data_IF_099937647304
#
_entry.id   IF_099937647304
#
_cell.length_a   1.000
_cell.length_b   1.000
_cell.length_c   1.000
_cell.angle_alpha   90.00
_cell.angle_beta   90.00
_cell.angle_gamma   90.00
#
_symmetry.space_group_name_H-M   'P 1'
#
loop_
_entity.id
_entity.type
_entity.pdbx_description
1 polymer ?
#
# COMPACT_ATOMS: atom_id res chain seq x y z
N UNK A 1 -12.92 18.63 -4.81
CA UNK A 1 -12.45 17.42 -3.77
C UNK A 1 -11.50 16.57 -4.67
N UNK A 2 -10.95 16.22 -4.77
CA UNK A 2 -10.44 14.99 -5.46
C UNK A 2 -10.42 13.98 -4.58
N UNK A 3 -10.11 12.50 -5.35
CA UNK A 3 -10.38 11.16 -4.53
C UNK A 3 -8.91 11.09 -4.84
N UNK A 4 -8.37 10.34 -3.98
CA UNK A 4 -7.17 8.97 -4.32
C UNK A 4 -7.34 8.22 -3.26
N UNK A 5 -6.97 7.01 -4.06
CA UNK A 5 -7.07 5.37 -4.08
C UNK A 5 -5.42 4.98 -3.26
N UNK A 6 -5.86 4.21 -2.07
CA UNK A 6 -4.14 3.28 -1.37
C UNK A 6 -4.56 2.37 -1.67
N UNK A 7 -3.98 1.28 -2.71
CA UNK A 7 -4.35 -0.53 -2.78
C UNK A 7 -2.88 -0.99 -2.28
N UNK A 8 -3.31 -2.37 -1.81
CA UNK A 8 -2.76 -3.37 -1.86
C UNK A 8 -2.75 -4.42 -2.54
N UNK A 9 -1.67 -4.83 -3.20
CA UNK A 9 -1.32 -6.14 -4.11
C UNK A 9 -0.61 -7.32 -3.72
N UNK A 10 -1.08 -8.73 -3.62
CA UNK A 10 -0.51 -9.98 -3.17
C UNK A 10 0.23 -9.88 -4.27
N UNK A 11 1.49 -10.33 -4.26
CA UNK A 11 2.28 -10.88 -5.17
C UNK A 11 2.43 -12.67 -5.43
N UNK A 12 3.48 -12.83 -6.39
CA UNK A 12 3.34 -14.01 -6.41
C UNK A 12 4.30 -15.01 -5.69
N UNK A 13 5.00 -14.42 -4.65
CA UNK A 13 6.55 -14.47 -4.14
C UNK A 13 5.46 -15.29 -2.38
N UNK A 14 4.18 -14.36 -2.22
CA UNK A 14 3.61 -14.51 -1.17
C UNK A 14 3.96 -12.76 -0.54
N UNK A 15 4.49 -12.20 -0.95
CA UNK A 15 4.84 -10.65 -0.75
C UNK A 15 3.24 -9.81 -1.04
N UNK A 16 3.71 -8.48 -0.36
CA UNK A 16 2.28 -7.30 -0.38
C UNK A 16 3.37 -5.91 -1.68
N UNK A 17 2.61 -5.05 -2.42
CA UNK A 17 2.98 -4.12 -2.86
C UNK A 17 1.83 -3.03 -2.50
N UNK A 18 2.03 -2.10 -1.86
CA UNK A 18 1.46 -1.08 -1.44
C UNK A 18 1.61 -0.10 -2.13
N UNK A 19 0.65 0.72 -2.89
CA UNK A 19 0.62 2.10 -3.91
C UNK A 19 -0.72 2.92 -3.75
N UNK A 20 -0.20 4.17 -4.01
CA UNK A 20 -1.27 4.93 -4.15
C UNK A 20 -1.59 5.53 -6.12
N UNK A 21 -2.59 6.01 -6.21
CA UNK A 21 -2.89 6.93 -7.47
C UNK A 21 -4.23 7.61 -7.35
N UNK A 22 -4.48 8.34 -8.16
CA UNK A 22 -5.75 8.74 -8.86
C UNK A 22 -6.39 8.25 -9.62
N UNK A 23 -5.87 7.22 -10.33
CA UNK A 23 -6.34 6.63 -11.24
C UNK A 23 -6.34 5.09 -11.43
N UNK A 24 -7.12 4.35 -10.07
CA UNK A 24 -6.81 2.97 -9.30
C UNK A 24 -7.01 1.84 -10.41
N UNK A 25 -7.95 1.54 -11.25
CA UNK A 25 -8.06 1.42 -12.53
C UNK A 25 -6.81 0.80 -13.71
N UNK A 26 -6.10 1.61 -13.87
CA UNK A 26 -5.46 1.83 -14.68
C UNK A 26 -4.22 1.22 -14.38
N UNK A 27 -3.78 2.19 -12.89
CA UNK A 27 -2.61 2.03 -12.61
C UNK A 27 -2.52 0.44 -11.88
N UNK A 28 -3.75 -0.29 -11.15
CA UNK A 28 -3.62 -1.81 -10.62
C UNK A 28 -3.28 -2.53 -12.56
N UNK A 29 -4.19 -2.43 -13.34
CA UNK A 29 -4.17 -2.95 -14.70
C UNK A 29 -2.51 -3.16 -15.03
N UNK A 30 -2.41 -1.44 -15.03
CA UNK A 30 -0.75 -1.89 -15.08
C UNK A 30 0.39 -2.84 -14.77
N UNK A 31 0.45 -3.25 -13.33
CA UNK A 31 0.55 -3.86 -12.30
C UNK A 31 0.81 -5.15 -12.92
N UNK A 32 -0.80 -5.62 -13.00
CA UNK A 32 -0.78 -7.03 -13.33
C UNK A 32 -0.04 -7.38 -14.93
N UNK A 33 -0.27 -6.54 -15.32
CA UNK A 33 0.60 -6.63 -17.16
C UNK A 33 1.84 -6.48 -17.33
N UNK A 34 2.48 -5.90 -15.92
CA UNK A 34 4.05 -6.32 -15.73
C UNK A 34 4.42 -4.57 -16.51
N UNK A 35 3.66 -3.78 -16.28
CA UNK A 35 4.16 -2.19 -16.91
C UNK A 35 3.89 -1.38 -14.96
N UNK A 36 4.42 -2.30 -14.17
CA UNK A 36 3.94 -1.70 -13.00
C UNK A 36 5.48 -0.98 -12.29
N UNK A 37 5.53 -1.26 -10.86
CA UNK A 37 6.90 -0.74 -10.18
C UNK A 37 7.74 -1.93 -10.43
N UNK A 38 9.11 -1.78 -10.44
CA UNK A 38 10.12 -2.89 -10.36
C UNK A 38 9.95 -4.33 -9.55
N UNK A 39 9.34 -4.07 -8.29
CA UNK A 39 9.02 -5.13 -7.68
C UNK A 39 7.64 -5.78 -8.19
N UNK A 40 6.79 -5.25 -8.23
CA UNK A 40 5.79 -6.11 -9.49
C UNK A 40 5.84 -6.86 -10.19
N UNK A 41 7.50 -6.06 -11.39
CA UNK A 41 7.70 -6.62 -12.69
C UNK A 41 8.51 -7.92 -12.08
N UNK A 42 9.36 -8.19 -10.81
CA UNK A 42 10.39 -8.98 -10.38
C UNK A 42 8.96 -10.02 -10.06
N UNK A 43 8.17 -9.74 -9.09
CA UNK A 43 6.97 -10.50 -8.35
C UNK A 43 5.66 -10.20 -8.96
N UNK A 44 5.13 -10.94 -10.03
CA UNK A 44 3.67 -10.43 -10.55
C UNK A 44 2.63 -10.49 -9.80
N UNK A 45 1.71 -9.64 -9.50
CA UNK A 45 0.26 -9.45 -8.86
C UNK A 45 -0.25 -10.85 -9.37
N UNK A 46 -0.95 -11.46 -7.88
CA UNK A 46 -1.93 -12.78 -8.16
C UNK A 46 -3.35 -12.21 -7.58
N UNK A 47 -3.54 -11.44 -6.75
CA UNK A 47 -4.54 -10.58 -6.62
C UNK A 47 -4.30 -9.50 -5.80
N UNK A 48 -6.05 -8.44 -6.18
CA UNK A 48 -5.85 -7.69 -5.26
C UNK A 48 -6.31 -7.29 -3.84
N UNK A 49 -5.52 -7.60 -2.63
CA UNK A 49 -5.93 -7.57 -1.06
C UNK A 49 -6.83 -6.54 -0.80
N UNK A 50 -6.63 -5.20 -1.28
CA UNK A 50 -7.54 -3.89 -0.91
C UNK A 50 -7.52 -3.12 -1.93
N UNK A 51 -8.50 -2.51 -1.69
CA UNK A 51 -8.21 -0.83 -2.29
C UNK A 51 -9.11 0.34 -1.32
N UNK A 52 -8.67 1.44 -0.97
CA UNK A 52 -9.15 2.21 -0.34
C UNK A 52 -9.10 3.51 -1.00
N UNK A 53 -10.58 3.95 -0.71
CA UNK A 53 -10.95 5.62 -1.31
C UNK A 53 -10.21 6.60 -0.06
N UNK A 54 -9.86 7.57 -0.36
CA UNK A 54 -9.88 8.77 0.72
C UNK A 54 -9.96 10.35 -0.14
N UNK A 55 -10.50 11.36 0.91
CA UNK A 55 -10.57 12.43 0.46
C UNK A 55 -9.26 13.00 0.17
N UNK A 56 -8.88 13.63 -1.07
CA UNK A 56 -7.98 14.63 -0.77
C UNK A 56 -7.76 15.45 0.29
N UNK A 57 -7.11 15.49 1.56
CA UNK A 57 -7.42 16.85 2.64
C UNK A 57 -6.28 17.16 2.73
N UNK A 58 -6.29 19.16 3.45
CA UNK A 58 -4.67 19.84 3.61
C UNK A 58 -4.52 19.36 4.93
N UNK A 59 -4.62 18.44 5.58
CA UNK A 59 -4.22 18.52 6.85
C UNK A 59 -2.64 19.18 7.14
N UNK A 60 -1.41 19.08 6.04
CA UNK A 60 -0.63 19.44 6.44
C UNK A 60 0.36 18.46 5.62
N UNK A 61 1.93 18.36 5.63
CA UNK A 61 2.40 16.86 5.67
C UNK A 61 2.48 16.32 6.77
N UNK A 62 2.73 14.80 6.90
CA UNK A 62 2.40 13.85 5.96
C UNK A 62 1.24 14.28 5.10
N UNK A 63 0.92 13.92 3.78
CA UNK A 63 -0.22 13.71 2.96
C UNK A 63 -1.66 12.76 3.89
N UNK A 64 -2.85 12.91 3.44
CA UNK A 64 -3.88 11.72 4.11
C UNK A 64 -3.31 10.51 3.20
N UNK A 65 -2.86 10.93 2.03
CA UNK A 65 -2.15 9.23 1.39
C UNK A 65 -1.32 8.41 2.00
N UNK A 66 0.11 9.39 2.32
CA UNK A 66 1.17 9.20 2.58
C UNK A 66 1.01 8.33 4.17
N UNK A 67 0.16 9.03 5.00
CA UNK A 67 -0.66 8.44 6.05
C UNK A 67 -1.06 6.69 6.11
N UNK A 68 -1.93 6.79 5.27
CA UNK A 68 -2.88 5.56 4.83
C UNK A 68 -1.82 4.56 4.37
N UNK A 69 -0.80 5.18 3.16
CA UNK A 69 0.35 4.06 2.27
C UNK A 69 1.48 3.74 4.32
N UNK A 70 1.60 4.32 4.69
CA UNK A 70 2.72 4.43 6.04
C UNK A 70 2.05 2.95 7.31
N UNK A 71 0.77 3.83 7.04
CA UNK A 71 -0.34 2.86 8.11
C UNK A 71 -0.52 1.40 7.71
N UNK A 72 -0.70 1.30 6.42
CA UNK A 72 -0.98 -0.29 5.91
C UNK A 72 0.35 -0.93 5.65
N UNK A 73 1.61 -0.42 5.34
CA UNK A 73 2.81 -1.04 5.05
C UNK A 73 3.12 -1.57 6.54
N UNK A 74 3.14 -0.40 8.12
CA UNK A 74 3.25 -0.88 9.18
C UNK A 74 2.54 -2.13 9.20
N UNK A 75 1.30 -2.28 9.34
CA UNK A 75 0.60 -3.32 9.49
C UNK A 75 0.61 -4.53 8.98
N UNK A 76 1.02 -4.75 7.79
CA UNK A 76 1.01 -5.61 7.12
C UNK A 76 2.83 -5.89 7.37
N UNK A 77 3.50 -5.38 7.64
CA UNK A 77 5.39 -5.19 8.24
C UNK A 77 5.06 -5.80 9.69
N UNK A 78 3.95 -5.34 10.49
CA UNK A 78 3.97 -6.35 11.79
C UNK A 78 3.40 -7.60 11.35
N UNK A 79 2.10 -7.86 10.57
CA UNK A 79 2.10 -9.58 10.26
C UNK A 79 2.74 -10.39 9.63
N UNK A 80 3.99 -10.04 8.36
CA UNK A 80 4.64 -10.58 7.28
C UNK A 80 5.80 -10.30 7.50
N UNK A 81 6.67 -9.61 8.21
CA UNK A 81 7.95 -9.37 8.39
C UNK A 81 8.17 -8.10 6.93
N UNK A 82 9.20 -7.40 7.52
CA UNK A 82 10.08 -6.11 6.56
C UNK A 82 10.02 -6.70 5.46
N UNK A 83 10.70 -8.23 5.32
CA UNK A 83 11.11 -8.57 3.64
C UNK A 83 9.83 -8.87 2.64
N UNK A 84 8.65 -8.87 3.50
CA UNK A 84 7.55 -9.36 2.70
C UNK A 84 6.58 -7.75 2.07
N UNK A 85 6.98 -7.22 2.32
CA UNK A 85 6.20 -5.88 2.12
C UNK A 85 7.33 -4.33 1.19
N UNK A 86 6.39 -4.27 0.12
CA UNK A 86 7.04 -2.95 -1.01
C UNK A 86 6.03 -2.30 -1.68
N UNK A 87 6.93 -0.44 -1.99
CA UNK A 87 6.01 0.01 -2.00
C UNK A 87 5.59 1.68 -1.41
N UNK A 88 4.79 2.53 -1.83
CA UNK A 88 5.30 3.89 -1.36
C UNK A 88 6.71 4.16 -1.60
N UNK A 89 7.62 4.78 -0.68
CA UNK A 89 8.62 5.59 -0.22
C UNK A 89 9.38 4.22 -0.24
N UNK A 90 9.28 3.28 0.08
CA UNK A 90 9.31 2.14 0.48
C UNK A 90 10.08 0.83 -0.45
N UNK A 91 10.79 1.25 -1.05
CA UNK A 91 11.82 0.83 -2.42
C UNK A 91 11.45 0.24 -2.99
N UNK A 92 12.07 0.42 -4.70
CA UNK A 92 11.09 -0.02 -5.93
C UNK A 92 11.75 -1.38 -6.14
N UNK A 93 12.62 -1.96 -5.72
CA UNK A 93 12.76 -3.68 -6.25
C UNK A 93 12.68 -4.22 -4.91
N UNK A 94 12.72 -5.78 -5.25
CA UNK A 94 12.13 -6.39 -4.30
C UNK A 94 13.20 -6.97 -3.29
N UNK A 95 14.66 -7.10 -4.04
CA UNK A 95 16.04 -7.81 -3.05
C UNK A 95 16.57 -6.25 -2.86
N UNK A 96 15.91 -5.07 -2.62
CA UNK A 96 16.40 -4.24 -1.76
C UNK A 96 16.01 -3.99 -0.88
N UNK A 97 17.47 -3.98 0.12
CA UNK A 97 17.07 -3.49 1.47
C UNK A 97 16.34 -2.35 2.04
N UNK A 98 15.09 -2.66 2.69
CA UNK A 98 14.30 -1.23 2.84
C UNK A 98 15.29 -0.25 3.63
N UNK A 99 15.72 1.06 2.82
CA UNK A 99 16.41 2.20 3.07
C UNK A 99 16.23 2.53 5.14
N UNK A 100 17.42 3.13 5.55
CA UNK A 100 17.28 3.42 6.95
C UNK A 100 16.21 4.42 7.13
N UNK A 101 16.21 5.29 6.02
CA UNK A 101 14.73 6.06 5.99
C UNK A 101 13.27 5.09 6.26
N UNK A 102 13.07 4.18 5.64
CA UNK A 102 11.97 2.93 5.26
C UNK A 102 11.74 2.11 6.57
N UNK A 103 13.05 1.97 7.56
CA UNK A 103 13.11 1.32 8.42
C UNK A 103 12.43 2.43 9.56
N UNK A 104 12.67 4.00 9.56
CA UNK A 104 12.63 4.88 10.34
C UNK A 104 11.14 5.36 10.39
N UNK A 105 10.35 5.01 9.07
CA UNK A 105 9.04 5.37 8.97
C UNK A 105 8.13 3.73 9.85
N UNK A 106 8.83 3.34 9.58
CA UNK A 106 8.26 1.98 10.24
C UNK A 106 8.33 2.12 11.64
N UNK A 107 9.58 2.82 12.47
CA UNK A 107 9.42 3.39 13.87
C UNK A 107 8.61 4.54 14.09
N UNK A 108 8.47 5.57 13.00
CA UNK A 108 8.00 6.78 13.19
C UNK A 108 6.42 6.44 12.62
N UNK A 109 5.94 5.65 12.05
CA UNK A 109 4.20 5.78 11.73
C UNK A 109 3.55 5.11 12.70
N UNK A 110 4.19 4.68 14.12
CA UNK A 110 4.12 4.01 15.52
C UNK A 110 3.97 5.90 16.15
N UNK A 111 4.09 6.76 15.66
CA UNK A 111 4.04 8.08 16.44
C UNK A 111 2.71 8.55 16.16
N UNK A 112 1.99 8.67 14.69
CA UNK A 112 1.06 9.27 14.19
C UNK A 112 -0.59 8.38 14.15
N UNK A 113 -0.19 6.93 14.77
CA UNK A 113 -0.72 6.01 14.88
C UNK A 113 -1.98 6.18 17.06
N UNK A 114 -1.42 7.36 17.09
CA UNK A 114 -1.62 7.51 18.81
C UNK A 114 -2.38 8.63 18.59
N UNK A 115 -2.82 9.71 17.73
CA UNK A 115 -3.33 10.99 18.05
C UNK A 115 -5.00 9.77 17.54
N UNK A 116 -5.29 10.41 18.13
CA UNK A 116 -7.35 10.95 18.86
C UNK A 116 -7.72 10.99 16.86
N UNK A 117 -7.13 11.70 16.14
CA UNK A 117 -7.54 12.10 15.26
C UNK A 117 -7.53 11.41 14.18
N UNK A 118 -5.98 11.04 13.69
CA UNK A 118 -5.81 10.07 12.66
C UNK A 118 -6.60 8.42 13.05
N UNK A 119 -6.99 8.09 14.60
CA UNK A 119 -7.79 7.01 14.79
C UNK A 119 -9.12 7.28 14.14
N UNK A 120 -10.13 8.57 14.59
CA UNK A 120 -11.02 8.41 13.92
C UNK A 120 -11.18 9.09 12.33
N UNK A 121 -10.31 9.74 12.25
CA UNK A 121 -9.94 9.56 10.36
C UNK A 121 -9.87 8.28 9.46
N UNK A 122 -8.79 6.93 10.35
CA UNK A 122 -8.79 6.12 9.69
C UNK A 122 -10.21 5.02 9.92
N UNK A 123 -11.11 5.34 10.55
CA UNK A 123 -12.53 5.02 10.61
C UNK A 123 -13.50 5.50 9.29
N UNK A 124 -13.25 6.51 8.83
CA UNK A 124 -13.44 7.20 7.84
C UNK A 124 -12.88 6.63 6.20
N UNK A 125 -11.97 6.23 6.21
CA UNK A 125 -11.43 5.78 5.49
C UNK A 125 -12.43 4.55 4.91
N UNK A 126 -12.54 4.58 3.97
CA UNK A 126 -13.52 3.30 3.15
C UNK A 126 -12.97 2.52 2.05
N UNK A 127 -13.03 1.33 2.48
CA UNK A 127 -12.72 0.04 1.76
C UNK A 127 -13.35 -0.41 0.37
N UNK A 128 -13.18 -0.27 -0.34
CA UNK A 128 -13.88 0.04 -1.76
C UNK A 128 -13.83 -1.39 -2.24
N UNK A 129 -13.04 -2.25 -2.06
CA UNK A 129 -13.21 -3.95 -3.12
C UNK A 129 -12.10 -4.70 -2.04
N UNK A 130 -12.89 -5.88 -2.05
CA UNK A 130 -12.34 -7.23 -1.31
C UNK A 130 -11.54 -8.12 -2.37
N UNK A 131 -10.70 -8.97 -2.29
CA UNK A 131 -10.16 -10.17 -3.14
C UNK A 131 -11.18 -11.33 -3.04
N UNK A 132 -12.09 -11.99 -3.89
CA UNK A 132 -11.72 -13.34 -3.86
C UNK A 132 -11.41 -13.08 -5.69
N UNK A 133 -10.54 -13.88 -6.12
CA UNK A 133 -10.72 -14.89 -7.14
C UNK A 133 -9.68 -15.88 -6.96
N UNK A 134 -9.96 -17.20 -6.18
CA UNK A 134 -9.37 -18.49 -6.69
C UNK A 134 -9.45 -18.49 -8.11
N UNK A 135 -8.15 -18.19 -9.31
CA UNK A 135 -8.30 -18.95 -10.37
C UNK A 135 -7.90 -20.40 -10.34
N UNK A 136 -8.91 -21.32 -10.07
CA UNK A 136 -8.84 -22.63 -9.96
C UNK A 136 -8.85 -23.07 -11.39
N UNK A 137 -7.58 -23.19 -12.41
CA UNK A 137 -7.04 -23.30 -13.54
C UNK A 137 -7.66 -24.93 -13.74
N UNK A 138 -9.08 -24.95 -14.11
CA UNK A 138 -8.66 -26.21 -15.02
C UNK A 138 -8.35 -26.55 -16.28
#
# INVERSE_FOLDING_TARGET
>A
MSLEFVYVLRLKNGGFYIGSTRAPLQRISAHFHGQGARATREHRPVAIEAIYSIPEDDRGPPSTRERLETHLANRYVEKYGLTRVRGGDHCSAWNETPSADAQRLLAWGRRFLRDKADRSWLRSVRKVGLGTSHVTSD
#
